data_IF_352440834389
#
_entry.id   IF_352440834389
#
_cell.length_a   1.000
_cell.length_b   1.000
_cell.length_c   1.000
_cell.angle_alpha   90.00
_cell.angle_beta   90.00
_cell.angle_gamma   90.00
#
_symmetry.space_group_name_H-M   'P 1'
#
loop_
_entity.id
_entity.type
_entity.pdbx_description
1 polymer ?
#
# COMPACT_ATOMS: atom_id res chain seq x y z
N UNK A 1 -3.04 -21.67 12.44
CA UNK A 1 -1.47 -20.67 12.43
C UNK A 1 -2.24 -19.46 13.16
N UNK A 2 -2.50 -19.07 14.62
CA UNK A 2 -3.00 -18.04 14.88
C UNK A 2 -1.67 -16.46 14.98
N UNK A 3 -0.59 -17.05 14.73
CA UNK A 3 0.45 -15.64 14.71
C UNK A 3 0.04 -15.20 13.22
N UNK A 4 -0.05 -15.93 12.01
CA UNK A 4 -0.38 -15.39 10.25
C UNK A 4 -2.29 -14.58 10.71
N UNK A 5 -2.61 -15.18 11.39
CA UNK A 5 -4.16 -14.55 11.47
C UNK A 5 -4.24 -12.89 12.41
N UNK A 6 -3.70 -13.31 13.68
CA UNK A 6 -3.39 -12.40 14.45
C UNK A 6 -2.49 -11.08 13.60
N UNK A 7 -1.34 -11.31 13.55
CA UNK A 7 -1.12 -10.41 12.97
C UNK A 7 -1.27 -9.58 11.66
N UNK A 8 -2.35 -10.59 10.96
CA UNK A 8 -3.23 -10.00 9.57
C UNK A 8 -4.19 -9.07 10.21
N UNK A 9 -4.80 -9.20 11.48
CA UNK A 9 -5.91 -8.21 12.23
C UNK A 9 -5.40 -7.33 12.64
N UNK A 10 -4.06 -7.30 13.01
CA UNK A 10 -3.20 -6.07 13.10
C UNK A 10 -2.73 -5.40 12.19
N UNK A 11 -2.99 -5.54 10.90
CA UNK A 11 -3.09 -4.77 10.15
C UNK A 11 -1.36 -5.31 9.43
N UNK A 12 -0.42 -5.84 10.05
CA UNK A 12 0.51 -6.12 9.11
C UNK A 12 1.11 -6.63 8.40
N UNK A 13 2.08 -6.08 7.15
CA UNK A 13 2.72 -6.67 6.62
C UNK A 13 3.24 -8.15 6.69
N UNK A 14 3.25 -8.53 5.46
CA UNK A 14 3.61 -10.29 5.31
C UNK A 14 5.01 -10.60 5.90
N UNK A 15 6.03 -9.38 5.16
CA UNK A 15 7.46 -9.10 5.96
C UNK A 15 7.41 -8.83 8.10
N UNK A 16 6.60 -7.91 7.98
CA UNK A 16 6.65 -7.85 9.17
C UNK A 16 5.83 -9.29 10.54
N UNK A 17 4.99 -9.99 9.46
CA UNK A 17 4.57 -10.97 10.17
C UNK A 17 5.94 -12.40 9.90
N UNK A 18 6.58 -12.55 9.15
CA UNK A 18 7.64 -13.16 8.61
C UNK A 18 8.97 -12.87 9.58
N UNK A 19 9.29 -11.73 9.93
CA UNK A 19 9.98 -11.29 10.96
C UNK A 19 9.82 -11.73 12.45
N UNK A 20 8.31 -11.40 12.94
CA UNK A 20 7.97 -12.03 13.90
C UNK A 20 7.77 -13.60 14.23
N UNK A 21 7.24 -13.74 13.00
CA UNK A 21 7.60 -15.60 13.39
C UNK A 21 9.07 -16.20 13.23
N UNK A 22 9.98 -15.54 13.31
CA UNK A 22 11.77 -16.37 13.40
C UNK A 22 11.76 -15.71 14.78
N UNK A 23 11.07 -14.92 15.63
CA UNK A 23 11.34 -14.35 17.03
C UNK A 23 10.53 -15.70 17.89
N UNK A 24 9.17 -16.16 17.31
CA UNK A 24 8.15 -16.67 18.24
C UNK A 24 8.80 -18.27 17.85
N UNK A 25 8.47 -18.92 16.63
CA UNK A 25 8.45 -19.91 16.21
C UNK A 25 9.63 -20.24 15.32
N UNK A 26 11.09 -20.36 15.75
CA UNK A 26 12.23 -20.73 14.85
C UNK A 26 12.10 -21.99 13.68
N UNK A 27 11.20 -22.79 14.71
CA UNK A 27 10.71 -24.26 13.79
C UNK A 27 10.38 -24.22 13.11
N UNK A 28 9.16 -23.30 12.48
CA UNK A 28 8.29 -23.28 11.47
C UNK A 28 8.70 -21.85 10.98
N UNK A 29 9.87 -21.53 10.45
CA UNK A 29 10.50 -20.00 10.12
C UNK A 29 9.66 -19.92 8.33
N UNK A 30 8.86 -19.37 8.45
CA UNK A 30 8.05 -18.95 7.13
C UNK A 30 8.57 -17.50 6.17
N UNK A 31 9.22 -17.79 5.37
CA UNK A 31 9.53 -16.43 4.25
C UNK A 31 7.71 -15.55 4.54
N UNK A 32 8.28 -14.52 3.92
CA UNK A 32 6.97 -13.40 3.27
C UNK A 32 6.28 -14.40 2.23
N UNK A 33 6.74 -15.19 1.22
CA UNK A 33 6.35 -15.64 0.01
C UNK A 33 5.31 -16.98 0.66
N UNK A 34 6.07 -17.51 1.17
CA UNK A 34 4.89 -19.06 2.04
C UNK A 34 4.20 -18.33 2.78
N UNK A 35 3.85 -17.18 3.18
CA UNK A 35 3.01 -15.80 3.96
C UNK A 35 1.92 -15.90 2.89
N UNK A 36 2.15 -15.18 1.67
CA UNK A 36 1.51 -15.23 0.94
C UNK A 36 0.54 -16.20 -0.21
N UNK A 37 1.57 -17.14 -0.26
CA UNK A 37 1.13 -18.72 -0.63
C UNK A 37 0.13 -19.04 0.10
N UNK A 38 -0.14 -18.84 1.56
CA UNK A 38 -1.05 -19.58 2.26
C UNK A 38 -2.01 -18.52 2.70
N UNK A 39 -2.25 -17.41 2.33
CA UNK A 39 -3.30 -16.55 2.15
C UNK A 39 -4.17 -17.06 0.91
N UNK A 40 -3.06 -17.12 -0.18
CA UNK A 40 -3.67 -17.43 -1.43
C UNK A 40 -4.77 -18.37 -1.29
N UNK A 41 -4.16 -19.88 -0.84
CA UNK A 41 -4.44 -21.19 -0.44
C UNK A 41 -6.05 -20.75 0.25
N UNK A 42 -6.04 -19.89 1.11
CA UNK A 42 -6.85 -19.51 2.32
C UNK A 42 -8.11 -19.12 1.10
N UNK A 43 -7.98 -18.06 0.39
CA UNK A 43 -8.44 -17.35 -0.64
C UNK A 43 -9.55 -18.43 -1.48
N UNK A 44 -8.75 -19.45 -2.71
CA UNK A 44 -8.66 -20.22 -2.94
C UNK A 44 -10.32 -21.48 -2.43
N UNK A 45 -9.86 -21.69 -1.04
CA UNK A 45 -10.44 -22.45 -0.36
C UNK A 45 -12.07 -21.46 0.37
N UNK A 46 -12.41 -20.28 -0.15
CA UNK A 46 -13.30 -19.18 0.32
C UNK A 46 -13.14 -18.44 1.51
N UNK A 47 -12.18 -18.73 2.31
CA UNK A 47 -11.49 -17.46 2.84
C UNK A 47 -11.24 -16.45 3.02
N UNK A 48 -11.56 -15.48 4.05
CA UNK A 48 -11.89 -14.16 3.89
C UNK A 48 -10.04 -13.31 4.67
N UNK A 49 -8.90 -14.46 4.94
CA UNK A 49 -8.22 -13.35 5.10
C UNK A 49 -7.58 -12.58 4.77
N UNK A 50 -7.52 -12.68 3.24
CA UNK A 50 -7.13 -12.32 2.14
C UNK A 50 -7.36 -10.38 1.87
N UNK A 51 -8.74 -10.78 2.77
CA UNK A 51 -9.16 -9.13 3.05
C UNK A 51 -8.64 -8.16 3.77
N UNK A 52 -8.14 -8.79 5.15
CA UNK A 52 -7.12 -8.26 6.31
C UNK A 52 -6.00 -7.86 5.77
N UNK A 53 -5.22 -7.86 4.24
CA UNK A 53 -4.20 -7.50 4.06
C UNK A 53 -4.43 -5.73 3.69
N UNK A 54 -3.19 -5.31 4.34
CA UNK A 54 -3.22 -3.79 4.34
C UNK A 54 -3.42 -3.20 3.02
N UNK A 55 -2.53 -4.08 1.85
CA UNK A 55 -3.44 -3.31 0.32
C UNK A 55 -4.20 -4.12 -0.72
N UNK A 56 -5.33 -4.54 0.19
CA UNK A 56 -6.36 -4.98 -0.30
C UNK A 56 -7.20 -3.72 -0.72
N UNK A 57 -7.93 -4.29 -2.27
CA UNK A 57 -8.63 -2.74 -2.59
C UNK A 57 -8.25 -1.38 -3.45
N UNK A 58 -6.70 -1.64 -2.85
CA UNK A 58 -6.18 -0.22 -3.40
C UNK A 58 -5.78 -0.67 -4.84
N UNK A 59 -6.82 -0.42 -5.58
CA UNK A 59 -7.02 0.05 -7.25
C UNK A 59 -5.46 0.52 -7.74
N UNK A 60 -4.28 0.36 -8.30
CA UNK A 60 -3.50 1.33 -8.89
C UNK A 60 -4.15 2.50 -9.67
N UNK A 61 -4.16 3.47 -9.58
CA UNK A 61 -4.35 4.45 -10.27
C UNK A 61 -3.65 4.04 -11.76
N UNK A 62 -4.19 3.99 -12.72
CA UNK A 62 -3.11 3.63 -14.10
C UNK A 62 -2.80 5.26 -14.35
N UNK A 63 -1.69 5.65 -13.76
CA UNK A 63 -1.74 7.21 -14.24
C UNK A 63 -2.11 7.16 -15.51
N UNK A 64 -2.87 8.28 -16.17
CA UNK A 64 -3.54 8.99 -17.66
C UNK A 64 -2.25 9.62 -17.81
N UNK A 65 -1.78 9.00 -19.26
CA UNK A 65 -1.01 9.59 -20.17
C UNK A 65 -1.14 11.52 -19.96
N UNK A 66 -0.44 12.05 -19.03
CA UNK A 66 -0.56 13.63 -18.92
C UNK A 66 -0.08 13.75 -20.43
N UNK A 67 -1.03 14.31 -21.08
CA UNK A 67 -0.99 15.23 -21.86
C UNK A 67 -0.05 16.52 -21.57
N UNK A 68 1.56 15.95 -21.48
CA UNK A 68 2.11 17.73 -21.31
C UNK A 68 1.30 18.33 -22.10
N UNK A 69 0.91 19.55 -21.69
CA UNK A 69 0.25 21.17 -22.52
C UNK A 69 2.41 21.27 -22.47
N UNK A 70 2.77 21.48 -23.44
CA UNK A 70 3.95 22.27 -23.62
C UNK A 70 3.91 23.91 -22.97
N UNK A 71 3.51 24.16 -21.86
CA UNK A 71 3.87 25.70 -21.87
C UNK A 71 5.39 25.85 -22.47
N UNK A 72 5.13 27.04 -23.99
CA UNK A 72 6.13 27.96 -23.94
C UNK A 72 6.25 29.37 -23.37
N UNK A 73 6.96 29.02 -22.18
CA UNK A 73 7.55 30.59 -21.69
C UNK A 73 7.75 31.01 -22.96
N UNK A 74 7.43 31.98 -23.65
CA UNK A 74 7.40 32.94 -23.76
C UNK A 74 7.76 34.40 -22.80
N UNK A 75 8.83 34.70 -22.91
CA UNK A 75 9.57 35.64 -21.42
C UNK A 75 8.52 36.77 -21.50
N UNK A 76 8.02 37.41 -20.27
CA UNK A 76 7.32 38.31 -19.53
C UNK A 76 7.67 38.50 -18.15
N UNK A 77 8.90 39.45 -17.88
CA UNK A 77 9.35 39.76 -16.58
C UNK A 77 8.32 40.07 -15.85
N UNK A 78 7.87 39.75 -14.68
CA UNK A 78 7.12 40.53 -13.60
C UNK A 78 7.68 39.57 -12.28
N UNK A 79 8.20 40.44 -11.33
CA UNK A 79 8.81 40.33 -10.30
C UNK A 79 7.35 39.81 -8.71
N UNK A 80 8.26 39.28 -7.90
CA UNK A 80 7.53 38.69 -6.87
C UNK A 80 6.94 38.99 -6.14
N UNK A 81 5.72 39.16 -5.90
CA UNK A 81 4.78 39.68 -5.00
C UNK A 81 4.02 38.61 -4.05
N UNK A 82 4.68 38.37 -2.76
CA UNK A 82 4.04 37.51 -1.73
C UNK A 82 2.85 36.75 -1.48
N UNK A 83 2.86 36.19 -0.22
CA UNK A 83 2.10 34.87 -0.33
C UNK A 83 0.79 35.07 0.37
N UNK A 84 -0.64 34.27 -0.27
CA UNK A 84 -1.47 33.82 0.27
C UNK A 84 -2.00 33.10 -1.48
N UNK A 85 -1.85 31.69 -0.38
CA UNK A 85 -3.00 30.50 -1.51
C UNK A 85 -3.74 29.86 -0.47
N UNK A 86 -4.88 30.82 0.11
CA UNK A 86 -5.62 30.18 0.70
C UNK A 86 -6.86 29.28 0.31
N UNK A 87 -6.90 28.61 0.56
CA UNK A 87 -8.58 27.69 0.18
C UNK A 87 -7.96 26.44 -1.35
N UNK A 88 -8.12 25.35 -1.50
CA UNK A 88 -8.67 24.89 -2.24
C UNK A 88 -10.00 24.31 -1.53
N UNK A 89 -11.12 24.44 -2.24
CA UNK A 89 -12.77 24.40 -1.38
C UNK A 89 -12.97 22.80 -0.90
N UNK A 90 -13.82 22.76 -0.41
CA UNK A 90 -14.81 21.24 0.15
C UNK A 90 -15.55 21.82 -0.65
N UNK A 91 -16.30 20.91 -1.66
CA UNK A 91 -17.90 20.92 -1.92
C UNK A 91 -18.45 20.74 -0.92
#
# INVERSE_FOLDING_TARGET
MPIIKKGLLLGWFPENISFRMKVEVPYIALSHTTVYKRVSTNKVLGGSLYKNLPRFGKRRCKGGKRKAGRITIQAASIFPIGPQLLICGLV
#
